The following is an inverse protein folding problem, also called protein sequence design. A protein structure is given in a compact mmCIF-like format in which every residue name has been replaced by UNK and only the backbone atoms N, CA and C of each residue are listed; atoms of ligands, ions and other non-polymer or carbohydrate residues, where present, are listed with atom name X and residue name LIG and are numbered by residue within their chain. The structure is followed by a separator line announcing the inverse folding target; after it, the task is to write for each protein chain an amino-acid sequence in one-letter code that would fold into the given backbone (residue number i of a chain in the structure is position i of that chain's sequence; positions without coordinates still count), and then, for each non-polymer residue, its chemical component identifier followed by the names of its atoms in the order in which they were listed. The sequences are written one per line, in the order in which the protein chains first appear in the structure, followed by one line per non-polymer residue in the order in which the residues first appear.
data_IF_475330810140
#
_entry.id   IF_475330810140
#
_cell.length_a   1.000
_cell.length_b   1.000
_cell.length_c   1.000
_cell.angle_alpha   90.00
_cell.angle_beta   90.00
_cell.angle_gamma   90.00
#
_symmetry.space_group_name_H-M   'P 1'
#
loop_
_entity.id
_entity.type
_entity.pdbx_description
1 polymer ?
#
# COMPACT_ATOMS: atom_id res chain seq x y z
N UNK A 1 -9.11 -13.81 35.04
CA UNK A 1 -8.09 -12.98 35.50
C UNK A 1 -7.43 -12.32 34.89
N UNK A 2 -7.02 -11.49 33.68
CA UNK A 2 -6.06 -11.57 32.66
C UNK A 2 -6.14 -9.86 33.14
N UNK A 3 -4.45 -10.22 33.88
CA UNK A 3 -3.60 -8.34 33.87
C UNK A 3 -3.50 -7.59 33.26
N UNK A 4 -4.83 -6.47 33.01
CA UNK A 4 -4.57 -5.68 32.64
C UNK A 4 -3.07 -4.54 32.54
N UNK A 5 -2.52 -4.31 31.24
CA UNK A 5 -1.16 -3.31 31.46
C UNK A 5 -1.61 -1.92 31.83
N UNK A 6 -0.91 -1.10 32.30
CA UNK A 6 -1.09 -0.10 32.45
C UNK A 6 -1.38 0.94 31.73
N UNK A 7 -1.10 0.49 30.26
CA UNK A 7 -1.62 1.66 28.88
C UNK A 7 -2.46 0.57 28.24
N UNK A 8 -3.98 -0.18 28.63
CA UNK A 8 -4.66 -1.08 28.36
C UNK A 8 -4.57 -1.25 27.13
N UNK A 9 -3.38 -1.93 26.35
CA UNK A 9 -3.09 -2.71 25.33
C UNK A 9 -3.55 -4.07 25.55
N UNK A 10 -4.51 -4.42 24.84
CA UNK A 10 -4.85 -5.71 24.99
C UNK A 10 -4.23 -6.38 23.83
N UNK A 11 -3.76 -7.79 23.42
CA UNK A 11 -2.85 -8.31 22.32
C UNK A 11 -3.96 -8.22 21.41
N UNK A 12 -3.61 -7.64 20.35
CA UNK A 12 -5.01 -8.48 18.92
C UNK A 12 -5.83 -9.69 19.36
N UNK A 13 -6.58 -9.69 18.95
CA UNK A 13 -8.02 -11.21 18.63
C UNK A 13 -7.44 -11.18 17.21
N UNK A 14 -6.76 -12.20 17.05
CA UNK A 14 -6.15 -12.45 15.36
C UNK A 14 -7.20 -13.30 14.78
N UNK A 15 -8.57 -13.19 14.27
CA UNK A 15 -9.59 -13.39 13.95
C UNK A 15 -8.87 -13.62 11.75
N UNK A 16 -9.15 -15.11 11.56
CA UNK A 16 -8.19 -15.82 10.09
C UNK A 16 -8.88 -14.42 9.42
N UNK A 17 -8.59 -14.04 8.37
CA UNK A 17 -8.49 -13.31 7.05
C UNK A 17 -9.80 -14.08 6.17
N UNK A 18 -11.13 -13.63 5.97
CA UNK A 18 -11.52 -13.64 5.26
C UNK A 18 -11.45 -13.07 4.32
N UNK A 19 -11.10 -13.32 2.67
CA UNK A 19 -10.62 -12.42 1.45
C UNK A 19 -12.05 -11.95 1.24
N UNK A 20 -11.76 -10.24 1.32
CA UNK A 20 -12.70 -9.06 1.07
C UNK A 20 -12.79 -9.13 -0.75
N UNK A 21 -14.06 -9.82 -0.84
CA UNK A 21 -14.93 -9.72 -2.18
C UNK A 21 -15.24 -8.12 -2.25
N UNK A 22 -14.38 -7.80 -3.10
CA UNK A 22 -14.43 -6.28 -3.60
C UNK A 22 -15.62 -6.32 -4.45
N UNK A 23 -16.77 -6.71 -4.12
CA UNK A 23 -18.23 -6.25 -4.95
C UNK A 23 -19.54 -5.93 -4.21
N UNK A 24 -19.62 -4.75 -3.44
CA UNK A 24 -20.38 -3.99 -3.27
C UNK A 24 -22.06 -4.16 -4.33
N UNK A 25 -22.42 -4.64 -4.32
CA UNK A 25 -24.01 -5.03 -4.76
C UNK A 25 -25.16 -5.58 -3.72
N UNK A 26 -26.36 -5.51 -3.76
CA UNK A 26 -26.87 -5.95 -2.79
C UNK A 26 -27.92 -7.03 -3.55
N UNK A 27 -28.13 -8.10 -2.84
CA UNK A 27 -28.19 -9.52 -2.95
C UNK A 27 -29.85 -9.25 -3.24
N UNK A 28 -30.24 -9.52 -4.71
CA UNK A 28 -31.66 -9.83 -5.59
C UNK A 28 -32.10 -11.13 -4.34
N UNK A 29 -33.36 -11.19 -4.51
CA UNK A 29 -34.04 -12.16 -3.34
C UNK A 29 -34.41 -13.48 -4.50
N UNK A 30 -33.95 -14.87 -4.11
CA UNK A 30 -34.31 -15.76 -4.76
C UNK A 30 -35.78 -15.77 -4.22
N UNK A 31 -37.04 -16.20 -5.16
CA UNK A 31 -37.89 -16.74 -5.17
C UNK A 31 -38.28 -18.37 -4.72
N UNK A 32 -39.26 -18.88 -4.87
CA UNK A 32 -38.85 -20.24 -4.01
C UNK A 32 -39.14 -21.44 -5.34
N UNK A 33 -38.35 -22.34 -5.65
CA UNK A 33 -38.74 -23.63 -5.81
C UNK A 33 -38.48 -24.52 -4.84
N UNK A 34 -39.08 -25.43 -4.08
CA UNK A 34 -39.07 -26.82 -3.53
C UNK A 34 -38.46 -27.94 -4.69
N UNK A 35 -37.70 -28.88 -4.58
CA UNK A 35 -38.04 -30.03 -4.57
C UNK A 35 -36.86 -30.94 -3.77
N UNK A 36 -37.79 -31.79 -2.86
CA UNK A 36 -37.56 -32.59 -1.69
C UNK A 36 -36.24 -33.86 -2.25
N UNK A 37 -35.27 -33.89 -1.35
CA UNK A 37 -35.11 -35.51 -1.37
C UNK A 37 -34.31 -35.87 0.14
N UNK A 38 -35.41 -36.24 1.15
CA UNK A 38 -34.71 -36.49 3.00
C UNK A 38 -34.43 -38.20 2.52
N UNK A 39 -32.85 -38.31 2.92
CA UNK A 39 -32.62 -39.66 3.76
C UNK A 39 -32.46 -39.55 4.68
N UNK A 40 -32.65 -40.31 5.96
CA UNK A 40 -32.40 -40.22 7.36
C UNK A 40 -31.00 -41.09 7.34
N UNK A 41 -30.11 -39.82 8.12
CA UNK A 41 -28.63 -40.27 8.57
C UNK A 41 -29.11 -41.22 9.95
N UNK A 42 -28.69 -42.16 9.95
CA UNK A 42 -28.82 -43.27 11.12
C UNK A 42 -27.37 -42.35 12.23
N UNK A 43 -27.66 -42.29 13.31
CA UNK A 43 -26.95 -42.42 14.16
C UNK A 43 -26.88 -43.42 15.04
N UNK A 44 -25.32 -43.47 14.84
CA UNK A 44 -24.52 -44.70 14.99
C UNK A 44 -23.28 -44.47 16.21
N UNK A 45 -23.32 -44.28 17.33
CA UNK A 45 -23.00 -44.12 18.61
C UNK A 45 -21.72 -45.00 18.45
N UNK A 46 -20.30 -44.54 19.01
CA UNK A 46 -19.25 -45.58 19.35
C UNK A 46 -17.97 -45.45 17.75
N UNK A 47 -17.23 -44.06 17.81
CA UNK A 47 -15.92 -44.37 17.91
C UNK A 47 -15.17 -42.94 18.75
N UNK A 48 -14.58 -43.53 19.48
CA UNK A 48 -13.64 -42.41 20.00
C UNK A 48 -12.37 -41.92 18.91
N UNK A 49 -12.73 -40.95 18.28
CA UNK A 49 -11.46 -40.29 17.32
C UNK A 49 -11.85 -38.89 18.00
N UNK A 50 -10.11 -38.61 19.00
CA UNK A 50 -9.55 -37.35 19.53
C UNK A 50 -9.76 -36.68 18.57
N UNK A 51 -10.13 -35.98 18.14
CA UNK A 51 -10.49 -34.50 17.55
C UNK A 51 -8.72 -33.83 17.78
N UNK A 52 -7.70 -34.45 17.15
CA UNK A 52 -6.74 -33.66 16.93
C UNK A 52 -6.71 -32.48 17.01
N UNK A 53 -6.84 -31.53 18.56
CA UNK A 53 -6.23 -30.11 17.98
C UNK A 53 -4.84 -29.72 16.58
N UNK A 54 -5.69 -29.56 15.36
CA UNK A 54 -4.52 -29.14 14.40
C UNK A 54 -3.80 -27.90 15.17
N UNK A 55 -2.73 -27.85 15.34
CA UNK A 55 -2.13 -27.06 15.85
C UNK A 55 -1.48 -26.29 14.84
N UNK A 56 -2.23 -24.96 15.27
CA UNK A 56 -2.60 -23.79 14.05
C UNK A 56 -1.06 -23.19 13.90
N UNK A 57 -0.10 -23.53 13.04
CA UNK A 57 1.38 -23.29 12.88
C UNK A 57 1.26 -22.03 12.84
N UNK A 58 2.41 -21.12 13.42
CA UNK A 58 1.99 -19.88 13.63
C UNK A 58 2.47 -18.90 11.88
N UNK A 59 1.93 -17.88 11.55
CA UNK A 59 1.68 -17.46 10.41
C UNK A 59 3.32 -17.61 10.24
N UNK A 60 3.92 -17.70 9.08
CA UNK A 60 4.93 -18.02 8.31
C UNK A 60 5.89 -15.90 8.42
N UNK A 61 7.10 -16.86 9.15
CA UNK A 61 7.84 -15.23 9.65
C UNK A 61 7.85 -14.37 8.37
N UNK A 62 7.26 -12.62 8.24
CA UNK A 62 7.47 -11.86 7.15
C UNK A 62 8.59 -12.61 6.66
N UNK A 63 8.73 -12.40 5.41
CA UNK A 63 10.31 -12.38 4.42
C UNK A 63 10.58 -10.85 4.28
N UNK A 64 12.11 -10.93 4.74
CA UNK A 64 12.61 -9.76 4.75
C UNK A 64 12.94 -9.29 3.21
N UNK A 65 12.48 -7.87 3.33
CA UNK A 65 12.30 -6.58 2.33
C UNK A 65 13.58 -7.16 1.02
N UNK A 66 14.90 -7.53 1.31
CA UNK A 66 15.62 -7.60 0.76
C UNK A 66 15.26 -8.91 -0.33
N UNK A 67 14.47 -10.17 -0.18
CA UNK A 67 14.08 -11.13 -0.46
C UNK A 67 13.45 -10.52 -2.00
N UNK A 68 12.56 -9.61 -1.54
CA UNK A 68 11.80 -9.07 -2.47
C UNK A 68 12.48 -8.87 -4.09
N UNK A 69 13.81 -8.51 -3.89
CA UNK A 69 14.31 -8.95 -4.97
C UNK A 69 15.01 -9.44 -5.51
N UNK A 70 15.02 -10.79 -4.86
CA UNK A 70 15.99 -12.22 -5.06
C UNK A 70 16.32 -12.28 -6.91
N UNK A 71 15.23 -11.95 -7.12
CA UNK A 71 14.88 -12.08 -8.90
C UNK A 71 15.48 -11.26 -9.54
N UNK A 72 15.70 -10.34 -9.09
CA UNK A 72 16.20 -9.11 -10.15
C UNK A 72 17.52 -9.69 -11.09
N UNK A 73 17.66 -9.16 -12.30
CA UNK A 73 18.81 -9.12 -13.10
C UNK A 73 19.48 -8.19 -12.78
N UNK A 74 21.16 -7.80 -13.64
CA UNK A 74 21.77 -6.72 -13.74
C UNK A 74 21.27 -5.64 -14.47
N UNK A 75 19.89 -6.02 -15.36
CA UNK A 75 19.27 -5.32 -16.06
C UNK A 75 18.32 -4.45 -15.15
N UNK A 76 17.94 -4.87 -13.99
CA UNK A 76 16.76 -4.49 -13.62
C UNK A 76 17.39 -3.66 -12.14
N UNK A 77 18.63 -4.27 -11.62
CA UNK A 77 19.45 -3.71 -11.13
C UNK A 77 19.59 -1.70 -11.60
N UNK A 78 20.12 -1.65 -12.99
CA UNK A 78 20.21 -0.44 -13.56
C UNK A 78 18.97 0.46 -13.73
N UNK A 79 18.04 -0.18 -14.10
CA UNK A 79 16.61 0.80 -14.29
C UNK A 79 16.56 0.82 -12.37
N UNK A 80 16.53 0.29 -11.44
CA UNK A 80 16.07 0.63 -10.41
C UNK A 80 17.22 1.60 -9.87
N UNK A 81 18.04 1.62 -10.12
CA UNK A 81 19.39 2.66 -9.77
C UNK A 81 18.90 4.41 -10.80
N UNK A 82 18.55 4.32 -12.07
CA UNK A 82 18.32 5.40 -12.82
C UNK A 82 16.82 6.09 -12.01
N UNK A 83 15.74 4.63 -12.19
CA UNK A 83 14.25 5.11 -11.62
C UNK A 83 14.67 5.83 -10.36
N UNK A 84 14.93 5.49 -9.23
CA UNK A 84 15.67 6.29 -7.83
C UNK A 84 16.38 7.45 -8.09
N UNK A 85 17.11 7.54 -8.79
CA UNK A 85 17.82 9.40 -9.19
C UNK A 85 16.67 9.92 -9.74
N UNK A 86 15.75 9.63 -10.56
CA UNK A 86 14.76 10.50 -11.62
C UNK A 86 13.68 10.41 -10.47
N UNK A 87 13.66 9.38 -9.39
CA UNK A 87 12.42 9.73 -8.39
C UNK A 87 12.80 10.84 -7.10
N UNK A 88 14.14 10.52 -7.09
CA UNK A 88 14.95 12.08 -6.03
C UNK A 88 14.87 13.24 -6.64
N UNK A 89 15.33 12.78 -8.60
CA UNK A 89 15.06 14.64 -9.47
C UNK A 89 13.71 14.79 -9.32
N UNK A 90 12.59 14.21 -9.19
CA UNK A 90 10.91 14.38 -9.98
C UNK A 90 10.87 14.68 -8.04
N UNK A 91 10.33 14.28 -6.85
CA UNK A 91 10.42 14.63 -6.00
C UNK A 91 11.44 15.88 -5.25
N UNK A 92 12.18 16.13 -5.78
CA UNK A 92 13.24 17.69 -5.20
C UNK A 92 12.07 18.72 -5.88
N UNK A 93 11.68 18.57 -7.03
CA UNK A 93 11.44 19.32 -8.30
C UNK A 93 10.06 20.33 -7.78
N UNK A 94 9.38 19.83 -6.84
CA UNK A 94 8.33 21.01 -6.40
C UNK A 94 8.71 21.60 -6.13
N UNK A 95 9.97 21.46 -4.79
CA UNK A 95 10.31 22.30 -3.54
C UNK A 95 11.35 23.23 -4.56
N UNK A 96 12.25 23.24 -5.46
CA UNK A 96 12.67 23.86 -6.84
C UNK A 96 11.83 25.09 -7.12
N UNK A 97 10.73 24.39 -7.64
CA UNK A 97 9.77 25.16 -8.70
C UNK A 97 9.32 26.51 -7.54
N UNK A 98 8.40 26.18 -6.47
CA UNK A 98 8.60 26.80 -5.33
C UNK A 98 9.36 28.09 -4.98
N UNK A 99 10.94 27.32 -4.76
CA UNK A 99 12.17 28.74 -4.73
C UNK A 99 12.31 29.31 -6.30
N UNK A 100 11.92 29.21 -7.52
CA UNK A 100 11.91 30.23 -8.33
C UNK A 100 10.53 30.60 -8.46
N UNK A 101 9.32 30.27 -7.91
CA UNK A 101 8.17 30.97 -8.02
C UNK A 101 8.56 32.39 -6.69
N UNK A 102 8.91 32.08 -6.01
CA UNK A 102 9.24 32.47 -4.83
C UNK A 102 9.90 34.07 -5.43
N UNK A 103 11.14 33.80 -5.94
CA UNK A 103 12.08 34.89 -6.49
C UNK A 103 11.34 35.83 -7.78
N UNK A 104 10.49 35.48 -8.21
CA UNK A 104 9.50 36.09 -9.01
C UNK A 104 8.46 36.72 -8.61
N UNK A 105 7.83 36.04 -7.17
CA UNK A 105 7.51 37.19 -6.51
C UNK A 105 8.00 38.44 -5.84
N UNK A 106 9.01 37.71 -5.00
CA UNK A 106 10.13 38.96 -5.09
C UNK A 106 10.49 40.10 -6.13
N UNK A 107 10.49 40.19 -7.38
CA UNK A 107 10.73 40.43 -8.09
C UNK A 107 9.56 41.69 -8.30
N UNK A 108 8.60 41.18 -8.22
CA UNK A 108 7.07 42.05 -8.46
C UNK A 108 7.08 43.03 -7.22
N UNK A 109 7.10 42.58 -5.51
CA UNK A 109 6.76 43.15 -4.36
C UNK A 109 8.33 43.98 -4.02
N UNK A 110 9.30 43.63 -4.30
CA UNK A 110 10.06 44.82 -3.98
C UNK A 110 10.87 45.68 -5.30
N UNK A 111 9.92 46.15 -6.18
CA UNK A 111 10.50 47.23 -7.28
C UNK A 111 11.37 47.98 -6.84
N UNK A 112 12.36 48.22 -7.19
CA UNK A 112 13.73 49.48 -7.49
C UNK A 112 13.56 50.07 -8.37
N UNK A 113 12.72 51.38 -7.67
CA UNK A 113 12.44 52.84 -7.41
C UNK A 113 13.07 53.13 -9.17
N UNK A 114 14.67 53.15 -8.97
CA UNK A 114 15.30 53.06 -10.42
C UNK A 114 15.57 52.26 -11.80
N UNK A 115 15.06 51.31 -11.33
CA UNK A 115 15.11 50.72 -12.70
C UNK A 115 13.70 50.67 -13.49
N UNK A 116 14.12 50.51 -15.12
CA UNK A 116 13.41 50.83 -15.71
C UNK A 116 12.41 49.52 -15.79
N UNK A 117 11.39 50.01 -16.43
CA UNK A 117 10.07 48.64 -16.64
C UNK A 117 10.34 47.85 -17.76
N UNK A 118 11.28 48.28 -18.38
CA UNK A 118 11.81 47.54 -19.57
C UNK A 118 13.09 46.41 -19.43
N UNK A 119 13.42 46.79 -18.21
CA UNK A 119 14.62 45.68 -17.33
C UNK A 119 14.43 45.02 -16.70
N UNK A 120 13.05 45.18 -15.94
CA UNK A 120 11.84 44.66 -15.38
C UNK A 120 11.25 42.95 -16.26
N UNK A 121 11.00 43.46 -17.12
CA UNK A 121 10.54 42.66 -17.71
C UNK A 121 11.45 41.39 -18.40
N UNK A 122 12.60 42.26 -19.36
CA UNK A 122 13.62 41.71 -19.82
C UNK A 122 14.18 40.25 -18.16
N UNK A 123 14.50 40.46 -16.75
CA UNK A 123 14.46 40.14 -15.69
C UNK A 123 13.35 39.18 -15.80
N UNK A 124 12.04 39.40 -15.53
CA UNK A 124 10.83 38.72 -15.23
C UNK A 124 11.13 37.35 -16.54
N UNK A 125 11.27 37.79 -17.93
CA UNK A 125 11.14 36.91 -19.31
C UNK A 125 12.62 35.85 -18.62
N UNK A 126 13.42 36.16 -17.87
CA UNK A 126 14.29 35.05 -17.39
C UNK A 126 14.44 34.39 -16.85
N UNK A 127 13.52 34.67 -15.66
CA UNK A 127 13.31 33.85 -14.47
C UNK A 127 12.34 32.98 -14.91
N UNK A 128 11.05 33.42 -15.78
CA UNK A 128 9.70 32.63 -16.35
C UNK A 128 10.51 31.73 -16.94
N UNK A 129 11.56 31.82 -18.54
CA UNK A 129 12.57 30.72 -18.92
C UNK A 129 12.75 29.63 -17.94
N UNK A 130 13.33 29.80 -17.17
CA UNK A 130 13.84 29.11 -15.67
C UNK A 130 12.59 28.12 -15.55
N UNK A 131 11.53 28.40 -14.86
CA UNK A 131 10.55 27.75 -14.60
C UNK A 131 10.01 26.75 -15.54
N UNK A 132 10.12 27.09 -16.78
CA UNK A 132 9.38 26.09 -18.26
C UNK A 132 11.14 25.48 -18.58
N UNK A 133 12.08 25.42 -18.04
CA UNK A 133 13.43 24.70 -18.25
C UNK A 133 13.55 23.40 -17.39
N UNK A 134 12.70 24.18 -16.06
CA UNK A 134 12.71 23.05 -14.61
C UNK A 134 11.16 22.57 -14.95
N UNK A 135 9.92 22.73 -15.77
CA UNK A 135 8.77 21.74 -16.20
C UNK A 135 9.38 20.56 -17.15
N UNK A 136 9.84 21.03 -17.84
CA UNK A 136 10.78 19.87 -19.02
C UNK A 136 11.38 18.85 -18.58
N UNK A 137 12.16 19.09 -17.44
CA UNK A 137 13.35 18.40 -16.38
C UNK A 137 12.71 17.52 -15.81
N UNK A 138 11.40 18.37 -15.13
CA UNK A 138 10.34 17.19 -14.40
C UNK A 138 9.42 16.69 -15.08
N UNK A 139 8.87 16.51 -16.03
CA UNK A 139 8.38 15.80 -17.07
C UNK A 139 9.38 14.91 -17.63
N UNK A 140 10.35 14.89 -17.85
CA UNK A 140 11.55 13.65 -18.65
C UNK A 140 11.54 13.34 -17.11
N UNK A 141 12.04 13.63 -15.90
CA UNK A 141 12.58 12.66 -14.73
C UNK A 141 11.41 12.09 -14.41
N UNK A 142 10.05 12.35 -14.21
CA UNK A 142 9.24 11.61 -13.81
C UNK A 142 8.34 10.96 -14.72
N UNK A 143 8.54 10.71 -16.21
CA UNK A 143 8.37 9.77 -17.41
C UNK A 143 9.61 8.81 -16.89
N UNK A 144 10.65 8.73 -16.35
CA UNK A 144 12.07 7.67 -16.42
C UNK A 144 11.60 7.48 -15.06
N UNK A 145 10.99 8.12 -14.28
CA UNK A 145 10.95 7.35 -12.91
C UNK A 145 9.50 6.46 -12.83
N UNK A 146 8.58 6.60 -13.57
CA UNK A 146 7.49 5.53 -13.08
C UNK A 146 7.55 4.71 -14.29
N UNK A 147 8.84 4.97 -15.49
CA UNK A 147 8.46 3.89 -16.52
C UNK A 147 9.64 2.79 -16.30
N UNK A 148 10.81 3.32 -15.39
CA UNK A 148 11.88 2.54 -14.81
C UNK A 148 11.48 1.32 -13.90
N UNK A 149 10.61 2.00 -12.96
CA UNK A 149 9.91 0.79 -11.83
C UNK A 149 9.00 0.33 -12.54
N UNK A 150 7.62 0.47 -13.19
CA UNK A 150 7.15 -0.44 -13.74
C UNK A 150 7.61 -1.58 -14.20
N UNK A 151 8.70 -1.01 -15.29
CA UNK A 151 9.12 -2.16 -16.21
C UNK A 151 10.37 -3.43 -15.35
N UNK A 152 10.66 -2.43 -14.19
CA UNK A 152 10.97 -3.35 -13.37
C UNK A 152 10.22 -4.23 -12.17
N UNK A 153 9.15 -4.29 -11.98
CA UNK A 153 7.98 -4.28 -11.42
C UNK A 153 7.68 -5.75 -12.45
N UNK A 154 6.97 -5.28 -13.31
CA UNK A 154 6.41 -6.33 -14.31
C UNK A 154 7.68 -7.22 -15.01
N UNK A 155 9.01 -7.10 -14.92
CA UNK A 155 9.98 -7.89 -14.99
C UNK A 155 10.15 -9.19 -14.04
N UNK A 156 10.39 -8.46 -12.68
CA UNK A 156 10.65 -9.92 -11.86
C UNK A 156 9.41 -10.05 -11.91
N UNK A 157 8.12 -9.67 -11.65
CA UNK A 157 6.82 -10.22 -11.50
C UNK A 157 6.75 -11.53 -12.44
N UNK A 158 7.25 -11.43 -13.79
CA UNK A 158 6.93 -12.22 -14.95
C UNK A 158 8.00 -13.65 -14.45
N UNK A 159 8.99 -13.71 -14.29
CA UNK A 159 10.01 -14.07 -13.52
C UNK A 159 9.43 -15.19 -12.07
N UNK A 160 9.13 -14.14 -11.47
CA UNK A 160 8.08 -15.05 -10.21
C UNK A 160 7.19 -15.91 -11.11
N UNK A 161 6.50 -15.41 -11.54
CA UNK A 161 5.31 -16.42 -11.74
C UNK A 161 5.49 -17.59 -12.88
N UNK A 162 6.47 -17.65 -13.40
CA UNK A 162 6.96 -18.20 -14.21
C UNK A 162 7.81 -19.39 -13.48
N UNK A 163 8.78 -18.81 -12.28
CA UNK A 163 9.27 -20.17 -11.03
C UNK A 163 8.15 -20.60 -10.17
N UNK A 164 7.34 -19.94 -10.07
CA UNK A 164 5.92 -20.26 -9.05
C UNK A 164 5.22 -21.34 -9.77
N UNK A 165 5.20 -21.68 -11.46
CA UNK A 165 4.40 -22.16 -12.21
C UNK A 165 4.99 -24.04 -12.60
N UNK A 166 6.40 -23.90 -12.35
CA UNK A 166 7.22 -24.57 -13.03
C UNK A 166 7.44 -25.32 -11.67
N UNK A 167 7.75 -24.72 -10.18
CA UNK A 167 7.83 -25.48 -9.31
C UNK A 167 6.02 -26.26 -8.64
N UNK A 168 5.26 -25.49 -8.83
CA UNK A 168 4.28 -26.03 -8.57
C UNK A 168 3.91 -27.33 -9.92
N UNK A 169 4.25 -27.20 -10.85
CA UNK A 169 3.76 -28.73 -11.47
C UNK A 169 5.00 -29.79 -11.51
N UNK A 170 5.83 -29.38 -10.34
CA UNK A 170 6.90 -30.56 -10.14
C UNK A 170 6.69 -31.10 -8.55
N UNK A 171 5.30 -30.90 -7.96
CA UNK A 171 4.87 -31.19 -6.79
C UNK A 171 4.51 -32.98 -6.93
N UNK A 172 4.32 -33.32 -5.68
CA UNK A 172 3.74 -34.56 -5.45
C UNK A 172 2.33 -34.44 -5.26
N UNK A 173 1.36 -35.67 -5.90
CA UNK A 173 0.31 -35.65 -5.55
C UNK A 173 -0.33 -35.37 -4.14
N UNK A 174 0.12 -36.22 -3.77
CA UNK A 174 -0.32 -35.59 -1.96
C UNK A 174 -0.20 -34.14 -1.82
N UNK A 175 0.90 -33.96 -2.20
CA UNK A 175 0.61 -31.94 -2.10
C UNK A 175 -0.66 -31.39 -2.51
N UNK A 176 -1.36 -31.92 -3.80
CA UNK A 176 -2.48 -31.46 -4.20
C UNK A 176 -3.94 -32.48 -3.58
N UNK A 177 -3.56 -33.36 -3.00
CA UNK A 177 -4.45 -34.20 -2.45
C UNK A 177 -5.01 -32.71 -1.21
N UNK A 178 -3.78 -32.89 -0.50
CA UNK A 178 -3.86 -31.68 0.85
C UNK A 178 -4.31 -30.33 0.58
N UNK A 179 -3.86 -29.92 -0.36
CA UNK A 179 -3.59 -28.49 -0.61
C UNK A 179 -4.69 -27.84 -2.29
N UNK A 180 -4.74 -28.91 -2.80
CA UNK A 180 -5.51 -28.62 -4.40
C UNK A 180 -6.58 -29.22 -4.78
N UNK A 181 -7.50 -29.62 -3.60
CA UNK A 181 -8.64 -29.70 -3.47
C UNK A 181 -9.96 -28.83 -3.68
N UNK A 182 -9.47 -27.32 -3.54
CA UNK A 182 -10.59 -25.92 -3.67
C UNK A 182 -10.07 -25.23 -5.01
N UNK A 183 -8.52 -25.41 -5.77
CA UNK A 183 -8.33 -24.24 -6.43
C UNK A 183 -7.77 -22.98 -6.28
N UNK A 184 -7.82 -22.98 -4.61
CA UNK A 184 -8.09 -21.66 -3.74
C UNK A 184 -6.03 -21.34 -3.83
N UNK A 185 -5.61 -22.54 -3.60
CA UNK A 185 -4.10 -22.01 -3.28
C UNK A 185 -3.44 -21.10 -5.01
N UNK A 186 -4.05 -21.54 -5.99
CA UNK A 186 -3.03 -21.09 -7.45
C UNK A 186 -3.75 -19.58 -7.18
N UNK A 187 -4.91 -19.11 -7.13
CA UNK A 187 -5.35 -17.84 -6.57
C UNK A 187 -4.77 -17.10 -5.78
N UNK A 188 -5.16 -17.48 -4.58
CA UNK A 188 -4.49 -17.25 -3.48
C UNK A 188 -2.97 -16.73 -4.42
N UNK A 189 -1.88 -17.71 -4.64
CA UNK A 189 -0.63 -17.08 -4.97
C UNK A 189 -0.47 -16.21 -6.10
N UNK A 190 -1.13 -16.22 -7.12
CA UNK A 190 -2.16 -15.73 -7.99
C UNK A 190 -1.79 -13.98 -7.66
N UNK A 191 -2.98 -13.86 -6.67
CA UNK A 191 -3.04 -12.35 -5.82
C UNK A 191 -1.87 -12.02 -5.27
N UNK A 192 -1.21 -12.81 -4.09
CA UNK A 192 0.00 -12.32 -3.48
C UNK A 192 1.13 -11.84 -4.54
N UNK A 193 1.38 -12.83 -5.94
CA UNK A 193 2.27 -12.33 -6.93
C UNK A 193 2.01 -10.61 -7.44
N UNK A 194 0.46 -10.63 -7.35
CA UNK A 194 0.24 -9.58 -7.68
C UNK A 194 0.55 -8.05 -6.75
N UNK A 195 0.17 -8.33 -5.03
CA UNK A 195 0.95 -7.63 -4.25
C UNK A 195 2.31 -7.25 -4.44
N UNK A 196 2.74 -8.14 -4.56
CA UNK A 196 4.33 -8.24 -4.70
C UNK A 196 4.41 -7.29 -5.86
N UNK A 197 4.65 -7.22 -7.21
CA UNK A 197 3.80 -6.34 -8.39
C UNK A 197 4.22 -5.25 -8.27
N UNK A 198 2.43 -4.78 -7.37
CA UNK A 198 2.04 -3.38 -7.06
C UNK A 198 3.38 -2.57 -6.24
N UNK A 199 3.58 -3.78 -4.66
CA UNK A 199 4.59 -3.08 -3.99
C UNK A 199 5.95 -2.50 -4.27
N UNK A 200 6.32 -3.38 -5.73
CA UNK A 200 7.89 -3.09 -6.59
C UNK A 200 7.78 -2.20 -7.82
N UNK A 201 6.62 -1.87 -8.28
CA UNK A 201 6.02 -1.26 -9.05
C UNK A 201 5.74 0.00 -9.19
N UNK A 202 5.14 0.74 -7.79
CA UNK A 202 4.57 1.70 -7.21
C UNK A 202 5.47 1.91 -6.02
N UNK A 203 5.05 1.55 -4.81
CA UNK A 203 5.54 1.92 -3.74
C UNK A 203 6.96 2.14 -3.18
N UNK A 204 7.69 1.37 -4.18
CA UNK A 204 9.00 1.84 -3.81
C UNK A 204 9.36 3.37 -4.54
N UNK A 205 9.27 2.94 -5.08
CA UNK A 205 9.58 4.71 -6.32
C UNK A 205 8.64 5.61 -5.67
N UNK A 206 7.60 5.67 -4.97
CA UNK A 206 6.63 6.79 -4.48
C UNK A 206 7.84 6.73 -3.09
N UNK A 207 8.00 6.08 -2.37
CA UNK A 207 8.70 6.21 -1.32
C UNK A 207 10.02 6.82 -1.47
N UNK A 208 10.91 6.44 -2.59
CA UNK A 208 12.02 7.08 -2.90
C UNK A 208 11.23 8.64 -3.15
N UNK A 209 10.25 8.88 -4.34
CA UNK A 209 9.94 10.38 -4.10
C UNK A 209 9.85 11.48 -3.23
N UNK A 210 8.92 10.53 -1.77
CA UNK A 210 8.48 11.28 -1.00
C UNK A 210 9.74 11.66 0.07
N UNK A 211 10.76 10.92 0.54
CA UNK A 211 11.94 11.11 1.18
C UNK A 211 12.40 12.02 0.39
N UNK A 212 12.76 12.23 -0.92
CA UNK A 212 13.09 13.36 -1.77
C UNK A 212 12.86 14.81 -1.95
N UNK A 213 11.61 14.76 -1.67
CA UNK A 213 10.32 16.23 -1.62
C UNK A 213 10.69 16.18 -0.06
N UNK A 214 10.82 15.23 1.01
CA UNK A 214 10.61 15.68 2.35
C UNK A 214 11.99 16.32 2.97
N UNK A 215 13.44 15.73 2.26
CA UNK A 215 14.51 16.34 2.71
C UNK A 215 14.91 17.42 1.69
N UNK A 216 14.83 17.29 0.67
CA UNK A 216 14.72 18.95 -0.24
C UNK A 216 14.02 19.52 0.04
N UNK A 217 12.44 19.88 0.79
CA UNK A 217 11.65 20.68 1.07
C UNK A 217 12.65 20.84 2.27
N UNK A 218 13.15 20.34 3.53
CA UNK A 218 13.63 20.87 4.43
C UNK A 218 14.59 21.58 4.27
N UNK A 219 15.67 20.70 3.40
CA UNK A 219 17.37 21.72 2.89
C UNK A 219 17.07 23.17 2.56
N UNK A 220 15.90 23.20 1.06
CA UNK A 220 15.89 24.64 0.86
C UNK A 220 15.01 25.40 1.53
N UNK A 221 13.96 25.08 2.49
CA UNK A 221 12.98 25.57 3.55
C UNK A 221 14.15 26.14 5.03
N UNK A 222 15.01 25.46 5.27
CA UNK A 222 16.46 25.71 6.06
C UNK A 222 17.64 26.87 5.42
N UNK A 223 17.68 26.51 4.39
CA UNK A 223 18.17 27.90 3.66
C UNK A 223 18.22 28.91 3.62
N UNK A 224 16.74 28.48 3.25
CA UNK A 224 15.93 30.46 2.77
C UNK A 224 15.74 31.05 4.25
N UNK A 225 14.85 30.37 5.08
CA UNK A 225 14.12 31.21 5.92
C UNK A 225 14.06 29.92 7.31
N UNK A 226 15.28 29.75 7.71
CA UNK A 226 15.55 28.87 9.37
C UNK A 226 14.52 28.93 10.28
N UNK A 227 14.33 30.64 10.45
CA UNK A 227 13.16 30.52 11.54
C UNK A 227 11.99 30.22 11.28
N UNK A 228 11.56 30.47 10.32
CA UNK A 228 9.72 29.83 9.75
C UNK A 228 9.44 28.44 9.89
N UNK A 229 10.96 27.69 9.02
CA UNK A 229 10.74 26.25 8.34
C UNK A 229 11.03 25.33 10.13
N UNK A 230 12.05 25.70 11.07
CA UNK A 230 11.79 25.62 12.58
C UNK A 230 10.23 25.51 12.96
N UNK A 231 9.81 26.65 13.28
CA UNK A 231 8.36 26.28 13.12
C UNK A 231 7.29 25.46 13.06
N UNK A 232 7.55 25.55 11.41
CA UNK A 232 6.41 24.30 10.62
C UNK A 232 7.12 22.74 10.95
N UNK A 233 8.44 22.93 11.32
CA UNK A 233 8.82 21.51 11.58
C UNK A 233 8.60 21.01 13.16
N UNK A 234 8.27 22.17 14.02
CA UNK A 234 7.95 21.82 15.06
C UNK A 234 6.28 21.86 15.47
N UNK A 235 5.61 22.33 14.21
CA UNK A 235 4.18 21.58 14.21
C UNK A 235 3.99 20.39 13.62
N UNK A 236 4.30 19.83 12.70
CA UNK A 236 4.70 18.31 12.49
C UNK A 236 4.31 17.49 13.41
N UNK A 237 5.44 17.11 14.50
CA UNK A 237 4.50 15.86 15.42
C UNK A 237 3.08 16.17 16.50
N UNK A 238 2.99 17.34 16.19
CA UNK A 238 1.34 17.48 16.39
C UNK A 238 0.54 17.10 15.68
N UNK A 239 0.63 17.64 14.20
CA UNK A 239 -0.46 16.93 13.07
C UNK A 239 0.13 15.20 13.17
N UNK A 240 1.30 14.50 13.28
CA UNK A 240 1.60 13.19 13.36
C UNK A 240 0.74 13.03 14.55
N UNK A 241 0.40 13.24 15.60
CA UNK A 241 0.01 12.94 16.97
C UNK A 241 -1.75 12.94 16.68
N UNK A 242 -2.18 13.91 15.98
CA UNK A 242 -3.57 14.37 15.70
C UNK A 242 -3.97 13.05 15.01
N UNK A 243 -3.29 12.88 13.67
CA UNK A 243 -3.85 11.64 12.73
C UNK A 243 -3.31 10.26 13.46
N UNK A 244 -2.49 9.93 14.40
CA UNK A 244 -2.32 8.63 14.83
C UNK A 244 -3.53 8.42 16.08
N UNK A 245 -3.75 9.03 16.70
CA UNK A 245 -5.29 9.44 17.55
C UNK A 245 -6.48 9.03 16.63
N UNK A 246 -6.78 9.51 15.11
CA UNK A 246 -7.60 9.26 14.66
C UNK A 246 -7.45 8.33 13.44
N UNK A 247 -6.39 7.82 13.76
CA UNK A 247 -6.09 6.12 13.03
C UNK A 247 -6.69 5.23 13.86
N UNK A 248 -6.17 5.02 15.53
CA UNK A 248 -6.51 4.22 16.29
C UNK A 248 -7.68 4.33 16.58
N UNK A 249 -8.38 5.86 16.53
CA UNK A 249 -10.02 5.42 16.33
C UNK A 249 -11.07 4.96 15.51
N UNK A 250 -10.07 5.17 14.25
CA UNK A 250 -10.98 4.68 13.02
C UNK A 250 -10.72 2.94 13.39
N UNK A 251 -9.46 2.24 13.38
CA UNK A 251 -9.05 0.78 13.69
C UNK A 251 -10.02 0.40 14.44
N UNK A 252 -10.52 1.08 15.73
CA UNK A 252 -11.55 0.16 16.94
C UNK A 252 -12.85 0.60 16.60
N UNK A 253 -13.21 1.20 15.82
CA UNK A 253 -14.53 1.45 15.41
C UNK A 253 -14.90 0.40 14.52
N UNK A 254 -14.24 0.20 13.32
CA UNK A 254 -13.84 -1.09 11.66
C UNK A 254 -13.92 -2.12 13.23
N UNK A 255 -13.05 -2.68 14.08
CA UNK A 255 -13.60 -3.74 14.97
C UNK A 255 -14.41 -4.07 15.07
N UNK A 256 -15.20 -2.47 15.68
CA UNK A 256 -16.60 -3.06 16.32
C UNK A 256 -17.54 -2.91 16.10
N UNK A 257 -17.70 -2.38 14.58
CA UNK A 257 -18.55 -2.64 13.87
C UNK A 257 -18.47 -4.20 12.92
N UNK A 258 -17.12 -4.59 12.83
CA UNK A 258 -17.22 -6.15 12.34
C UNK A 258 -17.66 -7.45 13.36
N UNK A 259 -17.57 -6.95 14.63
CA UNK A 259 -18.08 -7.60 15.34
C UNK A 259 -19.35 -7.79 15.67
N UNK A 260 -20.15 -6.77 15.53
CA UNK A 260 -21.54 -6.56 15.35
C UNK A 260 -22.19 -6.82 14.40
N UNK A 261 -21.46 -6.80 13.26
CA UNK A 261 -21.87 -7.85 11.84
C UNK A 261 -21.65 -9.06 12.50
N UNK A 262 -20.77 -9.80 13.11
CA UNK A 262 -20.65 -11.24 12.88
C UNK A 262 -21.52 -11.50 13.76
N UNK A 263 -21.99 -10.96 14.87
CA UNK A 263 -23.16 -11.41 15.91
C UNK A 263 -24.38 -11.10 15.28
N UNK A 264 -24.92 -10.37 14.17
CA UNK A 264 -26.02 -9.96 13.60
C UNK A 264 -25.88 -11.21 12.98
N UNK A 265 -25.26 -11.65 11.85
CA UNK A 265 -24.58 -12.63 10.87
C UNK A 265 -25.05 -13.85 11.24
N UNK A 266 -24.67 -14.25 12.71
CA UNK A 266 -24.54 -15.31 13.26
C UNK A 266 -25.99 -15.79 13.91
N UNK A 267 -26.30 -14.91 14.19
CA UNK A 267 -27.99 -15.19 14.45
C UNK A 267 -28.73 -15.38 13.44
N UNK A 268 -28.64 -14.63 12.25
CA UNK A 268 -29.37 -14.94 10.56
C UNK A 268 -29.12 -15.85 10.44
N UNK A 269 -27.63 -16.87 10.42
CA UNK A 269 -27.54 -18.06 10.05
C UNK A 269 -27.77 -19.15 10.80
N UNK A 270 -27.81 -18.94 12.20
CA UNK A 270 -29.11 -19.68 12.49
C UNK A 270 -30.37 -19.94 12.17
N UNK A 271 -31.13 -18.65 12.27
CA UNK A 271 -32.52 -18.37 11.91
C UNK A 271 -32.79 -19.56 10.47
N UNK A 272 -31.58 -19.57 9.42
CA UNK A 272 -31.96 -19.67 8.27
C UNK A 272 -31.49 -21.20 8.13
N UNK A 273 -30.96 -21.74 9.18
CA UNK A 273 -30.76 -23.27 9.36
C UNK A 273 -31.97 -23.97 10.25
N UNK A 274 -32.63 -23.12 10.70
CA UNK A 274 -33.75 -24.16 11.38
C UNK A 274 -35.30 -23.94 11.20
N UNK A 275 -35.12 -23.22 10.02
CA UNK A 275 -36.60 -23.15 9.13
C UNK A 275 -36.13 -23.61 7.67
N UNK A 276 -36.88 -24.23 7.13
CA UNK A 276 -36.29 -25.41 5.58
C UNK A 276 -37.55 -24.98 4.85
#
# INVERSE_FOLDING_TARGET
MVSRGLFGWSPPHIQPLTPVSEVSEPPESPLPYFESSVEPVQLDDDNENIEEFEEMEPPPAAVPFSRLFACADTFDWILMAIGSTAAAAHGTALVVYLHFFGQIIHLLSFQDPSQSSQQLFDKFGQRALQIIYVAVGVFAAGWIEVSCWILTGERQTAVIRSKYVQVLLNQDMGFFDTYGNNGDIVSQVLGDVLLIQSAISEKVGNYIHNMAMFFGGLVIGLINCWQIALITLATGPFIVAAGGISNIFLHRLAENIQDAYADAASIAEQVFFYFP
#
